data_IF_495942303812
#
_entry.id   IF_495942303812
#
_cell.length_a   1.000
_cell.length_b   1.000
_cell.length_c   1.000
_cell.angle_alpha   90.00
_cell.angle_beta   90.00
_cell.angle_gamma   90.00
#
_symmetry.space_group_name_H-M   'P 1'
#
loop_
_entity.id
_entity.type
_entity.pdbx_description
1 polymer ?
#
# COMPACT_ATOMS: atom_id res chain seq x y z
N UNK A 1 -22.36 -16.06 -2.48
CA UNK A 1 -22.01 -14.94 -1.90
C UNK A 1 -21.10 -15.16 -0.94
N UNK A 2 -19.87 -14.83 -0.37
CA UNK A 2 -18.84 -14.61 0.58
C UNK A 2 -19.22 -14.04 1.43
N UNK A 3 -19.17 -14.59 2.69
CA UNK A 3 -18.74 -13.95 4.37
C UNK A 3 -18.10 -12.37 4.28
N UNK A 4 -16.63 -13.00 3.86
CA UNK A 4 -15.83 -11.93 3.56
C UNK A 4 -16.47 -10.62 3.01
N UNK A 5 -17.39 -10.69 2.03
CA UNK A 5 -17.57 -9.26 1.33
C UNK A 5 -19.00 -8.52 2.06
N UNK A 6 -19.70 -9.00 3.40
CA UNK A 6 -20.42 -8.79 3.98
C UNK A 6 -19.87 -7.78 5.36
N UNK A 7 -19.85 -6.81 5.29
CA UNK A 7 -19.11 -5.89 6.41
C UNK A 7 -20.37 -6.05 7.87
N UNK A 8 -20.80 -6.26 8.12
CA UNK A 8 -21.26 -6.84 9.40
C UNK A 8 -21.33 -8.37 9.64
N UNK A 9 -20.51 -8.98 8.92
CA UNK A 9 -19.93 -10.01 9.13
C UNK A 9 -18.81 -10.14 9.33
N UNK A 10 -17.41 -9.59 8.54
CA UNK A 10 -16.50 -9.72 8.72
C UNK A 10 -15.74 -8.41 8.26
N UNK A 11 -16.18 -7.35 8.49
CA UNK A 11 -16.20 -5.78 8.45
C UNK A 11 -15.51 -5.39 10.19
N UNK A 12 -15.11 -4.68 10.34
CA UNK A 12 -15.04 -4.17 11.83
C UNK A 12 -15.98 -3.13 12.37
N UNK A 13 -17.08 -4.06 12.41
CA UNK A 13 -18.88 -3.35 12.78
C UNK A 13 -18.75 -2.75 13.88
N UNK A 14 -18.38 -2.73 14.93
CA UNK A 14 -18.12 -2.17 16.08
C UNK A 14 -17.36 -1.18 16.33
N UNK A 15 -16.68 -0.80 15.69
CA UNK A 15 -15.45 0.08 15.41
C UNK A 15 -16.34 1.61 15.30
N UNK A 16 -16.99 1.76 13.77
CA UNK A 16 -18.16 2.98 13.75
C UNK A 16 -18.49 4.11 14.51
N UNK A 17 -18.73 2.64 16.45
CA UNK A 17 -19.59 3.37 17.31
C UNK A 17 -18.47 4.18 17.77
N UNK A 18 -17.60 4.17 18.33
CA UNK A 18 -16.72 4.65 19.08
C UNK A 18 -15.01 5.05 18.61
N UNK A 19 -15.51 5.28 16.88
CA UNK A 19 -13.74 5.97 15.88
C UNK A 19 -12.98 7.16 16.87
N UNK A 20 -11.74 6.56 17.46
CA UNK A 20 -10.75 7.96 17.57
C UNK A 20 -9.94 8.00 16.17
N UNK A 21 -10.26 9.60 15.71
CA UNK A 21 -9.47 9.74 14.84
C UNK A 21 -7.82 9.83 14.95
N UNK A 22 -7.46 10.37 15.99
CA UNK A 22 -6.07 10.02 16.83
C UNK A 22 -5.36 8.85 17.03
N UNK A 23 -6.10 7.85 17.13
CA UNK A 23 -5.93 6.24 17.09
C UNK A 23 -5.77 5.60 16.29
N UNK A 24 -4.11 5.59 16.44
CA UNK A 24 -3.49 4.39 15.15
C UNK A 24 -4.27 3.60 14.55
N UNK A 25 -4.71 2.79 15.58
CA UNK A 25 -5.45 1.07 15.21
C UNK A 25 -6.52 1.39 14.43
N UNK A 26 -7.23 2.42 14.97
CA UNK A 26 -8.75 2.65 14.23
C UNK A 26 -8.52 3.30 13.18
N UNK A 27 -7.41 4.43 12.70
CA UNK A 27 -6.98 5.53 11.53
C UNK A 27 -6.62 3.78 10.78
N UNK A 28 -5.81 3.03 10.90
CA UNK A 28 -5.28 1.65 9.84
C UNK A 28 -6.52 0.96 9.58
N UNK A 29 -7.66 0.85 10.46
CA UNK A 29 -8.62 -0.61 10.03
C UNK A 29 -9.23 0.92 9.38
N UNK A 30 -10.17 1.97 9.38
CA UNK A 30 -10.72 2.71 8.70
C UNK A 30 -9.79 2.01 7.27
N UNK A 31 -9.10 3.22 6.76
CA UNK A 31 -8.10 2.59 5.98
C UNK A 31 -8.34 1.27 5.04
N UNK A 32 -7.95 0.18 5.55
CA UNK A 32 -8.00 -0.96 5.52
C UNK A 32 -9.48 -1.27 4.74
N UNK A 33 -10.42 -0.77 5.58
CA UNK A 33 -11.83 -0.73 5.26
C UNK A 33 -12.45 -0.31 3.80
N UNK A 34 -11.93 0.90 3.80
CA UNK A 34 -12.28 1.61 2.26
C UNK A 34 -11.39 0.98 1.49
N UNK A 35 -10.16 0.27 1.43
CA UNK A 35 -9.63 -0.49 0.78
C UNK A 35 -10.66 -2.00 0.32
N UNK A 36 -10.46 -2.77 1.42
CA UNK A 36 -11.74 -3.14 1.37
C UNK A 36 -13.53 -3.20 0.14
N UNK A 37 -14.08 -1.97 0.37
CA UNK A 37 -15.15 -0.90 -0.17
C UNK A 37 -14.55 -1.08 -1.79
N UNK A 38 -13.26 -0.92 -2.05
CA UNK A 38 -13.24 -1.12 -3.49
C UNK A 38 -12.78 -2.33 -4.20
N UNK A 39 -12.78 -3.24 -3.43
CA UNK A 39 -12.72 -4.68 -3.39
C UNK A 39 -14.33 -5.22 -3.72
N UNK A 40 -15.26 -4.61 -3.18
CA UNK A 40 -16.64 -4.98 -2.70
C UNK A 40 -17.55 -4.53 -4.10
N UNK A 41 -16.81 -3.23 -4.78
CA UNK A 41 -17.31 -2.03 -5.48
C UNK A 41 -17.20 -3.15 -6.88
N UNK A 42 -15.99 -3.39 -7.20
CA UNK A 42 -15.62 -4.15 -8.42
C UNK A 42 -16.62 -5.87 -8.26
N UNK A 43 -16.70 -6.07 -7.10
CA UNK A 43 -17.65 -7.51 -7.14
C UNK A 43 -19.23 -6.86 -7.60
N UNK A 44 -19.11 -6.02 -6.89
CA UNK A 44 -20.72 -5.67 -6.89
C UNK A 44 -21.28 -5.19 -8.79
N UNK A 45 -19.91 -4.48 -9.34
CA UNK A 45 -19.99 -4.47 -10.88
C UNK A 45 -20.35 -6.01 -11.38
N UNK A 46 -19.16 -6.55 -11.18
CA UNK A 46 -19.08 -8.04 -11.77
C UNK A 46 -19.90 -9.21 -11.19
N UNK A 47 -21.00 -8.67 -10.68
CA UNK A 47 -22.26 -9.55 -10.62
C UNK A 47 -23.91 -8.77 -10.62
N UNK A 48 -23.55 -7.28 -11.55
CA UNK A 48 -24.37 -6.47 -11.23
C UNK A 48 -25.70 -6.35 -10.16
N UNK A 49 -24.74 -6.36 -8.70
CA UNK A 49 -25.38 -6.16 -7.66
C UNK A 49 -25.66 -4.36 -7.63
N UNK A 50 -27.02 -3.81 -7.44
CA UNK A 50 -27.44 -2.22 -7.43
C UNK A 50 -28.16 -2.47 -6.08
N UNK A 51 -28.23 -1.14 -5.90
CA UNK A 51 -29.22 -0.72 -4.78
C UNK A 51 -29.42 -1.14 -3.63
N UNK A 52 -30.29 -1.79 -3.09
CA UNK A 52 -29.88 -2.89 -1.86
C UNK A 52 -29.41 -3.84 -2.04
N UNK A 53 -28.95 -4.70 -3.09
CA UNK A 53 -28.43 -5.67 -3.29
C UNK A 53 -26.43 -5.43 -3.32
N UNK A 54 -26.11 -4.40 -2.95
CA UNK A 54 -24.99 -3.62 -2.86
C UNK A 54 -24.44 -4.01 -2.03
N UNK A 55 -23.48 -4.66 -1.44
CA UNK A 55 -22.58 -4.86 -0.70
C UNK A 55 -21.85 -4.08 -0.28
N UNK A 56 -21.12 -3.19 -0.99
CA UNK A 56 -19.96 -2.35 -0.63
C UNK A 56 -20.21 -1.34 -0.10
N UNK A 57 -21.27 -0.46 -0.09
CA UNK A 57 -21.57 0.90 0.49
C UNK A 57 -21.68 0.52 2.18
N UNK A 58 -21.76 -0.04 2.96
CA UNK A 58 -21.51 -0.26 4.49
C UNK A 58 -19.75 -0.10 4.50
N UNK A 59 -19.38 -0.32 3.62
CA UNK A 59 -17.48 -0.44 4.00
C UNK A 59 -17.17 0.92 4.37
N UNK A 60 -17.66 1.96 3.75
CA UNK A 60 -17.46 3.67 3.48
C UNK A 60 -18.36 4.01 4.63
N UNK A 61 -19.54 4.34 4.23
CA UNK A 61 -20.56 4.93 4.98
C UNK A 61 -20.77 4.79 6.55
N UNK A 62 -20.61 3.10 6.82
CA UNK A 62 -20.30 3.32 8.25
C UNK A 62 -18.90 4.05 9.12
N UNK A 63 -18.00 4.87 8.43
CA UNK A 63 -17.08 5.73 8.50
C UNK A 63 -17.71 7.18 8.31
N UNK A 64 -18.79 7.37 7.77
CA UNK A 64 -19.14 8.90 7.62
C UNK A 64 -18.63 9.09 6.23
N UNK A 65 -18.06 8.14 5.44
CA UNK A 65 -17.73 8.55 4.00
C UNK A 65 -18.89 8.30 3.03
N UNK A 66 -18.85 8.84 1.72
CA UNK A 66 -19.55 8.59 0.73
C UNK A 66 -18.52 8.43 -0.87
N UNK A 67 -18.91 7.25 -1.41
CA UNK A 67 -18.39 7.04 -3.10
C UNK A 67 -18.34 8.36 -3.75
N UNK A 68 -17.48 8.80 -4.39
CA UNK A 68 -17.48 10.11 -4.55
C UNK A 68 -17.23 10.00 -6.02
N UNK A 69 -16.18 8.59 -6.33
CA UNK A 69 -15.65 8.72 -7.97
C UNK A 69 -15.44 6.90 -7.90
N UNK A 70 -15.67 6.19 -8.54
CA UNK A 70 -14.52 4.97 -9.69
C UNK A 70 -13.91 5.55 -10.28
N UNK A 71 -12.51 4.35 -9.81
CA UNK A 71 -11.41 4.44 -10.54
C UNK A 71 -11.50 3.62 -11.46
N UNK A 72 -12.00 3.34 -13.00
CA UNK A 72 -11.99 2.56 -14.06
C UNK A 72 -11.18 2.29 -14.81
N UNK A 73 -10.46 1.21 -15.39
CA UNK A 73 -9.51 1.25 -16.54
C UNK A 73 -10.32 -0.02 -17.51
N UNK A 74 -10.13 0.14 -18.91
CA UNK A 74 -10.66 -0.88 -19.78
C UNK A 74 -9.71 -1.95 -19.73
N UNK A 75 -10.55 -2.96 -19.76
CA UNK A 75 -9.34 -4.47 -20.30
C UNK A 75 -9.86 -5.04 -21.04
N UNK A 76 -9.52 -6.28 -21.47
CA UNK A 76 -9.58 -6.75 -22.74
C UNK A 76 -11.33 -7.68 -22.72
N UNK A 77 -11.91 -8.12 -21.45
CA UNK A 77 -13.43 -8.66 -20.98
C UNK A 77 -13.92 -7.41 -20.02
N UNK A 78 -14.39 -5.71 -20.10
CA UNK A 78 -14.39 -5.06 -19.97
C UNK A 78 -13.94 -4.13 -19.10
N UNK A 79 -14.59 -3.07 -18.28
CA UNK A 79 -14.24 -2.61 -17.65
C UNK A 79 -14.06 -3.14 -15.94
N UNK A 80 -12.87 -2.16 -15.27
CA UNK A 80 -12.38 -2.72 -14.24
C UNK A 80 -12.43 -1.83 -13.27
N UNK A 81 -12.80 -1.89 -11.93
CA UNK A 81 -12.84 -0.92 -11.16
C UNK A 81 -11.81 -1.29 -10.47
N UNK A 82 -10.62 -0.71 -10.26
CA UNK A 82 -9.75 -0.82 -9.78
C UNK A 82 -9.00 -0.13 -8.44
N UNK A 83 -9.61 0.95 -8.34
CA UNK A 83 -9.61 1.78 -6.67
C UNK A 83 -11.10 2.99 -6.87
N UNK A 84 -11.29 3.41 -5.53
CA UNK A 84 -12.24 4.27 -5.36
C UNK A 84 -12.18 5.77 -4.49
N UNK A 85 -12.66 6.67 -5.04
CA UNK A 85 -12.35 8.20 -4.04
C UNK A 85 -13.55 8.04 -3.21
N UNK A 86 -13.64 8.69 -1.94
CA UNK A 86 -14.24 8.72 -0.18
C UNK A 86 -14.26 9.61 0.06
N UNK A 87 -15.33 10.54 -0.16
CA UNK A 87 -15.46 12.10 0.30
C UNK A 87 -16.25 11.58 1.54
N UNK A 88 -15.80 12.49 3.18
CA UNK A 88 -16.57 12.08 4.03
C UNK A 88 -17.75 13.24 3.83
N UNK A 89 -18.59 13.38 4.32
CA UNK A 89 -19.89 13.93 4.39
C UNK A 89 -20.05 15.02 5.78
N UNK A 90 -19.15 15.61 6.33
CA UNK A 90 -19.25 16.15 7.96
C UNK A 90 -18.22 17.52 7.26
N UNK A 91 -18.88 18.46 8.00
CA UNK A 91 -18.36 20.01 8.17
C UNK A 91 -17.43 20.52 9.21
N UNK A 92 -17.29 19.23 10.31
CA UNK A 92 -16.00 19.35 11.34
C UNK A 92 -14.88 18.79 11.11
N UNK A 93 -13.88 19.60 11.11
CA UNK A 93 -12.47 19.13 10.63
C UNK A 93 -12.06 18.78 12.37
N UNK A 94 -11.80 17.71 12.58
CA UNK A 94 -10.90 17.26 13.41
C UNK A 94 -9.63 16.86 13.58
N UNK A 95 -8.32 16.96 14.18
CA UNK A 95 -7.07 17.13 13.94
C UNK A 95 -7.22 15.33 13.16
N UNK A 96 -6.03 15.35 12.42
CA UNK A 96 -5.97 14.02 12.11
C UNK A 96 -7.13 13.08 11.32
N UNK A 97 -8.43 13.40 10.98
CA UNK A 97 -9.54 12.97 10.40
C UNK A 97 -9.19 13.21 9.16
N UNK A 98 -9.82 12.30 7.60
CA UNK A 98 -9.56 13.04 6.77
C UNK A 98 -10.57 13.35 6.40
N UNK A 99 -10.71 14.47 5.20
CA UNK A 99 -12.25 14.78 4.34
C UNK A 99 -11.75 14.19 3.06
N UNK A 100 -10.95 13.41 2.59
CA UNK A 100 -10.72 12.28 1.20
C UNK A 100 -9.75 11.62 1.76
N UNK A 101 -9.97 10.50 0.99
CA UNK A 101 -9.35 9.16 0.71
C UNK A 101 -9.46 7.99 -0.49
N UNK A 102 -8.23 8.36 -1.05
CA UNK A 102 -8.45 7.39 -2.60
C UNK A 102 -7.42 5.69 -2.02
N UNK A 103 -8.60 5.31 -2.22
CA UNK A 103 -8.18 3.85 -1.65
C UNK A 103 -8.01 2.81 -3.00
N UNK A 104 -7.34 2.30 -3.61
CA UNK A 104 -6.92 0.90 -4.33
C UNK A 104 -6.32 -0.33 -3.88
N UNK A 105 -7.34 -0.90 -4.65
CA UNK A 105 -7.63 -2.85 -4.46
C UNK A 105 -5.95 -3.05 -5.12
N UNK A 106 -6.16 -4.02 -4.79
CA UNK A 106 -5.50 -5.77 -5.96
C UNK A 106 -5.99 -6.30 -6.34
N UNK A 107 -5.27 -7.51 -7.13
CA UNK A 107 -5.71 -8.51 -8.08
C UNK A 107 -6.33 -9.28 -6.80
N UNK A 108 -7.12 -9.92 -7.62
CA UNK A 108 -8.26 -11.01 -6.61
C UNK A 108 -7.25 -12.27 -6.01
N UNK A 109 -7.23 -12.42 -5.11
CA UNK A 109 -6.73 -13.85 -3.90
C UNK A 109 -6.01 -15.03 -4.98
N UNK A 110 -7.56 -15.34 -5.79
CA UNK A 110 -7.27 -16.59 -6.84
C UNK A 110 -5.95 -16.58 -8.03
N UNK A 111 -5.81 -15.48 -8.52
CA UNK A 111 -4.81 -14.74 -9.59
C UNK A 111 -3.88 -14.58 -8.49
N UNK A 112 -3.43 -13.97 -7.45
CA UNK A 112 -2.34 -14.17 -6.46
C UNK A 112 -1.22 -15.27 -6.47
N UNK A 113 -2.37 -16.47 -6.40
CA UNK A 113 -1.85 -17.77 -6.20
C UNK A 113 -1.05 -18.21 -7.74
N UNK A 114 -1.59 -17.86 -8.43
CA UNK A 114 -0.82 -18.17 -10.09
C UNK A 114 -0.33 -17.24 -10.23
N UNK A 115 -0.10 -15.69 -9.96
CA UNK A 115 1.24 -14.78 -9.43
C UNK A 115 2.35 -15.21 -8.81
N UNK A 116 1.83 -15.78 -7.52
CA UNK A 116 3.03 -16.27 -6.43
C UNK A 116 3.82 -18.00 -7.25
N UNK A 117 3.03 -18.56 -7.66
CA UNK A 117 3.60 -19.53 -8.44
C UNK A 117 4.18 -19.08 -9.79
N UNK A 118 4.15 -18.26 -10.39
CA UNK A 118 4.68 -17.54 -11.50
C UNK A 118 6.20 -16.44 -11.40
N UNK A 119 6.92 -16.99 -10.15
CA UNK A 119 7.01 -15.26 -9.34
C UNK A 119 7.79 -14.45 -8.99
N UNK A 120 8.60 -14.92 -10.30
CA UNK A 120 9.65 -13.65 -10.58
C UNK A 120 9.79 -13.05 -12.26
N UNK A 121 8.82 -13.36 -13.22
CA UNK A 121 8.46 -13.10 -14.16
C UNK A 121 7.22 -12.30 -13.92
N UNK A 122 6.48 -12.23 -13.11
CA UNK A 122 5.12 -11.50 -12.97
C UNK A 122 5.39 -10.39 -12.45
N UNK A 123 6.06 -10.16 -11.19
CA UNK A 123 6.59 -9.51 -10.57
C UNK A 123 7.44 -8.50 -11.12
N UNK A 124 8.54 -8.93 -12.23
CA UNK A 124 9.20 -8.06 -12.71
C UNK A 124 8.85 -7.49 -13.88
N UNK A 125 7.35 -7.90 -14.56
CA UNK A 125 6.85 -6.98 -15.66
C UNK A 125 6.08 -5.77 -14.49
N UNK A 126 5.52 -5.97 -13.52
CA UNK A 126 5.38 -4.64 -12.55
C UNK A 126 6.37 -3.43 -12.35
N UNK A 127 7.36 -4.08 -12.26
CA UNK A 127 8.60 -3.27 -11.87
C UNK A 127 8.30 -2.37 -13.06
N UNK A 128 8.90 -2.72 -14.24
CA UNK A 128 8.96 -1.79 -15.31
C UNK A 128 7.72 -0.75 -16.23
N UNK A 129 6.87 -1.24 -16.12
CA UNK A 129 5.40 -1.04 -16.35
C UNK A 129 4.43 -0.18 -15.50
N UNK A 130 4.26 -0.25 -14.51
CA UNK A 130 3.29 0.34 -13.80
C UNK A 130 3.03 1.60 -14.32
N UNK A 131 4.20 2.38 -13.90
CA UNK A 131 3.94 4.36 -14.06
C UNK A 131 3.57 4.61 -15.49
N UNK A 132 3.67 3.38 -16.32
CA UNK A 132 3.05 3.85 -17.69
C UNK A 132 1.54 2.95 -18.05
N UNK A 133 0.86 2.83 -17.36
CA UNK A 133 -0.33 2.07 -17.07
C UNK A 133 -1.19 3.62 -16.98
N UNK A 134 -2.58 3.14 -17.32
CA UNK A 134 -3.65 3.74 -17.12
C UNK A 134 -4.05 3.82 -15.70
N UNK A 135 -3.92 2.52 -15.39
CA UNK A 135 -4.30 2.94 -13.75
C UNK A 135 -3.16 3.87 -12.88
N UNK A 136 -2.49 3.54 -13.06
CA UNK A 136 -1.44 4.72 -12.23
C UNK A 136 -1.38 6.08 -12.98
N UNK A 137 -1.73 6.48 -14.22
CA UNK A 137 -1.66 7.92 -14.70
C UNK A 137 -3.35 8.36 -13.93
N UNK A 138 -4.04 7.57 -14.19
CA UNK A 138 -6.09 7.86 -13.43
C UNK A 138 -5.89 8.39 -12.11
N UNK A 139 -4.91 6.94 -11.18
CA UNK A 139 -4.47 7.06 -9.84
C UNK A 139 -3.94 8.41 -9.12
N UNK A 140 -2.85 9.04 -10.28
CA UNK A 140 -1.98 10.41 -9.94
C UNK A 140 -3.20 11.13 -9.96
N UNK A 141 -4.13 11.36 -11.00
CA UNK A 141 -4.43 12.35 -11.37
C UNK A 141 -5.62 12.31 -10.19
N UNK A 142 -6.59 11.37 -9.74
CA UNK A 142 -7.09 11.44 -8.66
C UNK A 142 -6.63 11.60 -7.46
N UNK A 143 -5.49 11.30 -7.47
CA UNK A 143 -4.80 12.04 -5.65
C UNK A 143 -4.71 13.33 -6.07
N UNK A 144 -3.88 13.99 -7.39
CA UNK A 144 -3.99 15.38 -7.40
C UNK A 144 -5.17 16.17 -7.02
N UNK A 145 -6.19 15.55 -7.81
CA UNK A 145 -7.39 16.43 -8.07
C UNK A 145 -7.89 16.66 -6.24
N UNK A 146 -7.74 14.90 -5.12
CA UNK A 146 -8.45 15.06 -3.92
C UNK A 146 -6.92 16.38 -3.39
N UNK A 147 -5.92 16.12 -3.88
CA UNK A 147 -5.30 17.56 -2.69
C UNK A 147 -5.53 18.75 -2.65
N UNK A 148 -6.39 19.10 -4.15
CA UNK A 148 -6.00 20.23 -5.49
C UNK A 148 -7.35 20.77 -4.33
N UNK A 149 -8.53 19.98 -4.05
CA UNK A 149 -9.69 19.91 -3.69
C UNK A 149 -10.05 20.26 -2.07
N UNK A 150 -9.14 19.64 -1.27
CA UNK A 150 -9.04 18.91 0.43
C UNK A 150 -7.61 19.35 0.74
N UNK A 151 -7.25 19.83 0.10
CA UNK A 151 -5.59 20.23 0.70
C UNK A 151 -5.19 19.25 1.60
N UNK A 152 -3.67 18.81 1.19
CA UNK A 152 -2.98 17.78 1.59
C UNK A 152 -2.97 17.11 2.95
N UNK A 153 -3.11 18.15 3.70
CA UNK A 153 -3.12 17.17 5.36
C UNK A 153 -4.90 16.19 5.78
N UNK A 154 -5.75 16.36 4.67
CA UNK A 154 -7.00 15.97 4.84
C UNK A 154 -6.88 14.90 3.57
N UNK A 155 -6.05 14.41 3.12
CA UNK A 155 -6.13 13.49 1.91
C UNK A 155 -5.31 12.16 2.83
N UNK A 156 -5.80 11.14 2.67
CA UNK A 156 -5.16 9.82 2.38
C UNK A 156 -5.10 8.94 1.01
N UNK A 157 -3.93 8.58 1.12
CA UNK A 157 -3.97 7.09 -0.21
C UNK A 157 -3.66 5.91 1.24
N UNK A 158 -4.61 5.13 -0.06
CA UNK A 158 -4.51 3.70 1.07
C UNK A 158 -4.64 2.59 -0.03
N UNK A 159 -3.98 1.74 0.05
CA UNK A 159 -3.73 0.53 -0.92
C UNK A 159 -3.47 -0.58 -0.43
N UNK A 160 -3.97 -2.14 -1.05
CA UNK A 160 -3.70 -3.59 -0.41
C UNK A 160 -2.82 -4.26 -1.67
N UNK A 161 -2.34 -5.07 -1.42
CA UNK A 161 -1.14 -5.85 -2.73
C UNK A 161 -0.39 -5.25 -3.65
N UNK A 162 -1.74 -5.06 -4.70
CA UNK A 162 -1.29 -4.47 -6.16
C UNK A 162 -1.72 -3.06 -5.85
N UNK A 163 -2.79 -2.54 -5.44
CA UNK A 163 -3.19 -1.50 -5.34
C UNK A 163 -2.18 -0.42 -3.81
N UNK A 164 -1.55 -1.36 -3.07
CA UNK A 164 -0.62 -0.84 -2.14
C UNK A 164 0.93 -0.47 -3.35
N UNK A 165 1.12 -1.34 -4.07
CA UNK A 165 1.98 -0.82 -4.85
C UNK A 165 1.71 0.72 -5.77
N UNK A 166 0.68 0.56 -6.64
CA UNK A 166 0.44 1.85 -6.91
C UNK A 166 0.22 3.12 -6.38
N UNK A 167 -0.59 2.79 -5.17
CA UNK A 167 -0.47 4.14 -3.90
C UNK A 167 1.05 4.34 -3.60
N UNK A 168 2.18 3.66 -3.42
CA UNK A 168 3.21 3.69 -2.80
C UNK A 168 3.72 4.68 -4.74
N UNK A 169 3.82 4.38 -5.64
CA UNK A 169 4.14 5.29 -6.75
C UNK A 169 3.38 6.53 -7.10
N UNK A 170 2.40 6.72 -6.61
CA UNK A 170 1.75 7.66 -6.54
C UNK A 170 2.17 8.62 -5.46
N UNK A 171 2.47 8.18 -4.00
CA UNK A 171 3.01 8.80 -3.37
C UNK A 171 4.01 9.26 -3.39
N UNK A 172 5.23 8.10 -3.99
CA UNK A 172 6.50 8.79 -4.30
C UNK A 172 6.43 10.01 -4.99
N UNK A 173 5.64 9.88 -6.09
CA UNK A 173 5.74 10.93 -7.23
C UNK A 173 5.07 12.30 -6.50
N UNK A 174 4.13 12.77 -5.67
CA UNK A 174 3.74 13.45 -4.98
C UNK A 174 4.70 14.22 -4.04
N UNK A 175 5.59 13.09 -3.14
CA UNK A 175 6.50 13.33 -2.03
C UNK A 175 8.12 14.09 -2.63
N UNK A 176 8.27 13.63 -4.06
CA UNK A 176 9.22 14.31 -5.03
C UNK A 176 8.98 15.86 -5.30
N UNK A 177 7.59 16.18 -5.49
CA UNK A 177 7.45 17.37 -6.22
C UNK A 177 7.83 16.96 -8.15
N UNK A 178 6.69 17.01 -8.17
CA UNK A 178 7.22 16.94 -10.43
C UNK A 178 6.78 18.61 -10.47
N UNK A 179 7.78 18.64 -11.37
CA UNK A 179 7.42 19.77 -12.26
C UNK A 179 7.65 21.40 -11.76
N UNK A 180 9.02 21.44 -11.13
CA UNK A 180 9.18 22.03 -9.92
C UNK A 180 8.07 23.05 -8.93
N UNK A 181 7.08 22.42 -8.47
CA UNK A 181 6.29 21.94 -7.34
C UNK A 181 7.01 21.37 -6.04
N UNK A 182 6.24 22.19 -5.22
CA UNK A 182 6.45 21.90 -3.55
C UNK A 182 6.26 20.57 -3.48
N UNK A 183 7.01 19.77 -2.34
CA UNK A 183 6.55 18.37 -2.32
C UNK A 183 5.40 18.12 -1.42
N UNK A 184 5.01 17.13 -1.61
CA UNK A 184 3.56 16.93 -0.67
C UNK A 184 3.82 15.18 -0.18
N UNK A 185 4.29 15.24 0.70
CA UNK A 185 3.98 14.11 1.59
C UNK A 185 2.89 13.55 1.74
N UNK A 186 2.04 12.99 1.25
CA UNK A 186 0.81 12.08 1.90
C UNK A 186 0.57 11.26 2.62
N UNK A 187 -0.12 11.64 3.94
CA UNK A 187 -0.44 10.29 4.92
C UNK A 187 -0.79 8.94 3.94
N UNK A 188 -0.35 7.80 4.12
CA UNK A 188 -0.28 6.80 3.40
C UNK A 188 -0.65 5.77 4.13
N UNK A 189 -1.36 4.23 3.61
CA UNK A 189 -1.59 3.41 4.07
C UNK A 189 -1.41 2.16 3.30
N UNK A 190 -0.30 1.51 3.38
CA UNK A 190 0.17 0.52 2.25
C UNK A 190 0.46 -0.61 2.93
N UNK A 191 -1.06 -1.43 2.11
CA UNK A 191 -1.26 -2.85 2.83
C UNK A 191 -0.46 -4.01 2.01
N UNK A 192 0.32 -4.85 2.38
CA UNK A 192 1.18 -5.71 2.13
C UNK A 192 1.52 -5.81 0.55
N UNK A 193 1.91 -4.42 0.29
CA UNK A 193 2.97 -3.98 -0.66
C UNK A 193 4.03 -5.14 -1.52
N UNK A 194 4.26 -5.45 -2.95
CA UNK A 194 4.85 -6.37 -3.63
C UNK A 194 6.38 -5.84 -3.08
N UNK A 195 6.50 -7.06 -2.92
CA UNK A 195 8.58 -6.66 -2.78
C UNK A 195 8.99 -7.41 -3.44
N UNK A 196 9.74 -6.76 -4.47
CA UNK A 196 10.28 -7.30 -5.85
C UNK A 196 12.38 -7.45 -5.22
N UNK A 197 12.71 -8.32 -4.91
CA UNK A 197 14.08 -8.56 -4.41
C UNK A 197 14.67 -8.96 -5.75
N UNK A 198 15.63 -7.99 -5.91
CA UNK A 198 17.09 -8.33 -6.78
C UNK A 198 17.59 -9.73 -6.63
N UNK A 199 17.03 -10.94 -7.12
CA UNK A 199 17.51 -12.27 -6.97
C UNK A 199 19.17 -11.85 -7.58
N UNK A 200 20.14 -11.64 -7.75
CA UNK A 200 21.39 -11.89 -8.27
C UNK A 200 21.98 -13.52 -8.69
N UNK A 201 21.57 -13.53 -10.18
CA UNK A 201 21.98 -14.41 -10.48
C UNK A 201 21.86 -14.20 -11.79
N UNK A 202 22.58 -13.33 -12.56
CA UNK A 202 22.61 -13.35 -14.17
C UNK A 202 23.06 -12.19 -14.56
N UNK A 203 24.99 -12.75 -15.22
CA UNK A 203 25.38 -12.24 -15.70
C UNK A 203 25.76 -10.63 -15.90
N UNK A 204 26.91 -10.53 -15.10
CA UNK A 204 27.87 -9.26 -14.97
C UNK A 204 27.98 -8.20 -16.69
N UNK A 205 27.47 -8.74 -17.59
CA UNK A 205 28.33 -8.24 -18.81
C UNK A 205 27.65 -7.18 -19.22
N UNK A 206 26.86 -6.82 -19.23
CA UNK A 206 26.41 -5.49 -20.08
C UNK A 206 25.68 -4.37 -19.18
N UNK A 207 25.35 -4.51 -17.89
CA UNK A 207 25.03 -3.51 -17.47
C UNK A 207 25.28 -2.52 -16.96
N UNK A 208 27.12 -2.33 -17.20
CA UNK A 208 27.97 -1.31 -16.69
C UNK A 208 28.09 -0.20 -17.68
N UNK A 209 27.48 0.30 -18.42
CA UNK A 209 27.19 1.28 -19.14
C UNK A 209 25.83 2.23 -19.24
N UNK A 210 24.95 1.83 -18.66
CA UNK A 210 23.40 2.29 -18.99
C UNK A 210 23.59 2.25 -16.94
N UNK A 211 24.42 1.83 -16.09
CA UNK A 211 24.23 2.26 -14.94
C UNK A 211 24.57 3.49 -14.44
N UNK A 212 25.57 4.27 -15.42
CA UNK A 212 26.30 5.20 -15.30
C UNK A 212 25.44 6.23 -14.98
N UNK A 213 24.71 6.56 -16.18
CA UNK A 213 23.60 7.61 -16.55
C UNK A 213 22.19 7.25 -15.96
N UNK A 214 21.98 6.35 -15.11
CA UNK A 214 21.07 6.32 -14.04
C UNK A 214 21.54 6.44 -12.32
N UNK A 215 22.54 6.21 -11.97
CA UNK A 215 22.87 6.79 -11.17
C UNK A 215 22.78 7.96 -10.34
N UNK A 216 22.82 9.05 -11.30
CA UNK A 216 22.64 10.51 -10.16
C UNK A 216 20.99 10.65 -10.16
N UNK A 217 20.48 10.20 -11.28
CA UNK A 217 19.18 10.98 -11.15
C UNK A 217 18.22 9.62 -9.83
N UNK A 218 18.61 8.29 -10.00
CA UNK A 218 18.11 7.83 -9.04
C UNK A 218 18.68 7.52 -7.34
N UNK A 219 19.40 8.39 -7.33
CA UNK A 219 20.14 8.85 -5.95
C UNK A 219 19.13 9.69 -5.48
N UNK A 220 19.06 11.25 -6.25
CA UNK A 220 18.51 12.13 -5.86
C UNK A 220 16.91 11.66 -5.69
N UNK A 221 16.42 10.95 -6.81
CA UNK A 221 14.58 10.52 -6.80
C UNK A 221 14.68 9.58 -5.15
N UNK A 222 15.14 9.10 -5.08
CA UNK A 222 15.27 7.98 -3.52
C UNK A 222 15.54 8.74 -2.57
N UNK A 223 16.58 10.30 -2.62
CA UNK A 223 16.66 11.03 -1.10
C UNK A 223 15.20 12.31 -1.14
N UNK A 224 14.94 12.43 -2.79
CA UNK A 224 13.67 13.18 -2.73
C UNK A 224 12.59 12.50 -1.81
N UNK A 225 12.17 11.77 -1.54
CA UNK A 225 11.09 10.55 -0.53
C UNK A 225 11.73 10.89 0.58
N UNK A 226 12.57 11.04 1.26
CA UNK A 226 13.19 10.78 2.65
C UNK A 226 12.45 11.58 3.64
N UNK A 227 11.58 12.66 3.33
CA UNK A 227 10.55 13.26 4.48
C UNK A 227 9.47 12.76 4.72
N UNK A 228 8.90 11.65 3.03
CA UNK A 228 7.71 10.79 3.28
C UNK A 228 7.56 9.32 4.55
N UNK A 229 6.88 9.74 4.84
CA UNK A 229 6.79 8.21 6.29
C UNK A 229 5.44 7.77 5.80
N UNK A 230 5.82 6.93 4.94
CA UNK A 230 4.29 6.13 4.98
C UNK A 230 3.93 5.01 6.12
N UNK A 231 2.85 4.82 6.15
CA UNK A 231 2.48 3.65 6.78
C UNK A 231 2.70 2.38 6.04
N UNK A 232 3.63 1.30 6.49
CA UNK A 232 4.14 0.09 5.34
C UNK A 232 3.51 -0.81 6.72
N UNK A 233 2.38 -1.84 5.88
CA UNK A 233 2.18 -2.97 6.64
C UNK A 233 2.20 -4.03 6.16
N UNK A 234 3.07 -5.30 6.98
CA UNK A 234 3.64 -6.43 6.32
C UNK A 234 3.25 -7.38 7.60
N UNK A 235 3.41 -8.62 6.59
CA UNK A 235 3.36 -9.75 7.71
C UNK A 235 4.67 -10.69 7.55
N UNK A 236 5.19 -11.58 8.31
CA UNK A 236 6.08 -12.21 8.42
C UNK A 236 5.92 -13.31 7.46
N UNK A 237 4.70 -13.59 7.07
CA UNK A 237 4.49 -15.18 6.32
C UNK A 237 3.84 -14.59 5.23
N UNK A 238 3.65 -13.47 5.09
CA UNK A 238 3.26 -12.90 3.36
C UNK A 238 4.77 -12.87 2.67
N UNK A 239 4.76 -14.17 1.81
CA UNK A 239 5.68 -14.31 0.44
C UNK A 239 5.72 -12.95 -0.35
N UNK A 240 4.48 -12.27 -0.43
CA UNK A 240 4.56 -10.75 -1.48
C UNK A 240 5.29 -9.78 -0.66
N UNK A 241 4.87 -9.84 0.79
CA UNK A 241 5.83 -8.57 0.62
C UNK A 241 6.85 -8.59 2.29
N UNK A 242 6.84 -9.88 2.66
CA UNK A 242 8.05 -9.89 3.79
C UNK A 242 9.36 -9.89 3.59
N UNK A 243 9.87 -9.40 2.17
CA UNK A 243 11.04 -9.08 1.66
C UNK A 243 11.14 -7.15 2.15
N UNK A 244 10.27 -6.44 2.86
CA UNK A 244 10.63 -5.31 3.34
C UNK A 244 11.10 -5.54 4.62
N UNK A 245 10.05 -6.63 5.80
CA UNK A 245 11.35 -6.61 7.16
C UNK A 245 12.47 -6.59 7.19
N UNK A 246 13.02 -7.79 6.10
CA UNK A 246 14.44 -7.78 5.50
C UNK A 246 15.17 -6.52 5.18
N UNK A 247 14.27 -5.81 4.15
CA UNK A 247 14.85 -4.68 3.94
C UNK A 247 15.23 -3.48 4.63
N UNK A 248 14.54 -3.06 5.59
CA UNK A 248 14.40 -1.93 7.06
C UNK A 248 15.10 -2.62 8.07
N UNK A 249 15.56 -4.03 8.35
CA UNK A 249 15.70 -4.30 9.78
C UNK A 249 17.33 -4.49 9.24
N UNK A 250 17.95 -4.64 7.57
CA UNK A 250 19.54 -4.68 7.58
C UNK A 250 19.86 -3.61 7.52
N UNK A 251 19.27 -2.44 7.74
CA UNK A 251 19.60 -0.70 7.98
C UNK A 251 20.24 -0.74 8.99
N UNK A 252 20.49 -1.24 9.68
CA UNK A 252 20.80 -1.64 11.35
C UNK A 252 22.40 -1.57 11.34
N UNK A 253 23.09 -2.36 10.53
CA UNK A 253 24.38 -2.59 10.38
C UNK A 253 25.09 -1.74 9.24
N UNK A 254 26.30 -0.77 9.84
CA UNK A 254 27.05 -0.24 9.44
C UNK A 254 28.10 -0.85 9.34
N UNK A 255 28.03 -2.13 8.18
CA UNK A 255 29.24 -3.54 7.98
C UNK A 255 29.46 -2.78 6.68
N UNK A 256 30.83 -2.78 6.10
CA UNK A 256 31.36 -1.86 5.08
C UNK A 256 30.82 -3.08 4.17
N UNK A 257 30.36 -4.04 3.67
CA UNK A 257 29.55 -5.34 2.94
C UNK A 257 28.37 -4.66 2.52
N UNK A 258 27.75 -3.40 3.05
CA UNK A 258 27.03 -2.89 2.43
C UNK A 258 26.89 -0.86 2.20
N UNK A 259 27.82 -0.54 1.62
CA UNK A 259 27.66 0.46 1.65
C UNK A 259 26.70 1.38 1.16
N UNK A 260 26.29 2.58 1.41
CA UNK A 260 25.34 3.61 0.98
C UNK A 260 25.34 2.97 -0.77
N UNK A 261 26.22 3.27 -1.44
CA UNK A 261 26.40 2.66 -3.01
C UNK A 261 25.97 1.34 -3.22
N UNK A 262 26.05 0.56 -2.03
CA UNK A 262 25.20 -0.84 -2.32
C UNK A 262 23.46 -0.63 -2.32
N UNK A 263 23.16 0.08 -1.37
CA UNK A 263 21.56 0.51 -1.35
C UNK A 263 21.36 0.92 -2.99
N UNK A 264 21.33 2.08 -2.83
CA UNK A 264 21.81 2.95 -4.34
C UNK A 264 21.28 1.94 -5.26
N UNK A 265 22.54 1.20 -5.38
CA UNK A 265 22.10 0.21 -6.94
C UNK A 265 21.09 -0.41 -6.71
N UNK A 266 20.05 -0.30 -5.79
CA UNK A 266 19.36 -0.94 -5.58
C UNK A 266 17.62 -0.29 -5.43
N UNK A 267 18.08 0.61 -5.47
CA UNK A 267 17.27 1.97 -5.40
C UNK A 267 16.61 2.44 -6.30
N UNK A 268 17.68 1.75 -7.72
CA UNK A 268 16.62 1.53 -8.96
C UNK A 268 15.28 0.64 -9.38
N UNK A 269 15.00 0.63 -8.01
CA UNK A 269 13.75 -0.74 -7.96
C UNK A 269 12.56 0.65 -7.33
N UNK A 270 11.45 0.30 -8.27
CA UNK A 270 10.37 1.14 -7.95
C UNK A 270 9.82 1.15 -6.42
N UNK A 271 9.67 0.31 -6.38
CA UNK A 271 9.20 -0.58 -4.68
C UNK A 271 10.02 -0.08 -3.46
N UNK A 272 11.21 0.41 -3.60
CA UNK A 272 11.84 1.12 -2.37
C UNK A 272 11.35 2.48 -1.84
N UNK A 273 11.63 2.99 -0.98
CA UNK A 273 11.38 3.72 -0.32
C UNK A 273 12.08 4.49 0.75
N UNK A 274 12.95 5.38 1.36
CA UNK A 274 13.74 5.71 2.05
C UNK A 274 13.36 6.00 3.71
N UNK A 275 12.29 6.15 3.78
CA UNK A 275 11.50 6.03 5.43
C UNK A 275 10.18 5.58 5.28
N UNK A 276 9.99 4.91 6.43
CA UNK A 276 8.58 4.75 6.75
C UNK A 276 8.11 4.22 8.35
N UNK A 277 7.13 4.47 8.03
CA UNK A 277 6.63 3.79 9.45
C UNK A 277 6.06 2.48 9.17
N UNK A 278 7.35 1.25 9.29
CA UNK A 278 7.11 -0.07 9.35
C UNK A 278 6.60 -0.44 10.65
N UNK A 279 5.51 -1.50 10.29
CA UNK A 279 4.03 -2.06 10.63
C UNK A 279 4.31 -3.37 10.52
N UNK A 280 4.70 -4.36 11.13
CA UNK A 280 4.63 -6.09 11.30
C UNK A 280 3.46 -6.48 12.15
N UNK A 281 3.01 -7.45 11.64
CA UNK A 281 1.57 -8.25 12.24
C UNK A 281 2.29 -9.22 12.31
N UNK A 282 2.90 -9.79 13.62
CA UNK A 282 2.98 -10.93 14.48
C UNK A 282 1.53 -11.89 14.65
N UNK A 283 0.71 -11.19 14.75
CA UNK A 283 -0.37 -12.34 15.53
C UNK A 283 -0.25 -13.85 14.84
N UNK A 284 -0.18 -14.82 16.09
CA UNK A 284 0.29 -16.06 15.75
C UNK A 284 -1.48 -16.89 15.07
N UNK A 285 -0.90 -17.08 14.01
CA UNK A 285 -1.56 -17.80 13.06
C UNK A 285 -2.62 -18.91 13.54
N UNK A 286 -3.87 -19.36 13.61
CA UNK A 286 -4.22 -20.56 14.06
C UNK A 286 -3.67 -21.96 13.92
N UNK A 287 -3.47 -22.67 14.89
CA UNK A 287 -2.87 -23.92 14.55
C UNK A 287 -2.83 -24.65 13.33
N UNK A 288 -2.07 -24.92 12.49
CA UNK A 288 -2.33 -25.88 11.45
C UNK A 288 -3.34 -27.06 11.48
N UNK A 289 -4.12 -27.00 10.83
CA UNK A 289 -4.66 -28.57 10.37
C UNK A 289 -3.94 -28.81 9.41
N UNK A 290 -3.04 -29.35 9.47
CA UNK A 290 -1.67 -29.62 8.23
C UNK A 290 -2.17 -29.83 6.56
N UNK A 291 -3.04 -29.51 6.29
CA UNK A 291 -3.17 -29.85 4.93
C UNK A 291 -2.80 -28.76 3.82
N UNK A 292 -2.96 -27.13 4.43
CA UNK A 292 -2.75 -25.75 3.50
C UNK A 292 -1.72 -24.73 3.97
N UNK A 293 -0.46 -24.90 3.90
CA UNK A 293 0.92 -24.12 3.99
C UNK A 293 0.03 -22.75 2.78
N UNK A 294 -0.92 -23.24 1.80
CA UNK A 294 -1.07 -22.35 0.77
C UNK A 294 -2.26 -21.16 1.21
N UNK A 295 -3.27 -21.96 1.96
CA UNK A 295 -3.91 -20.99 2.98
C UNK A 295 -3.10 -20.11 3.80
N UNK A 296 -2.41 -20.48 4.34
CA UNK A 296 -1.78 -19.73 5.77
C UNK A 296 -1.08 -17.97 5.04
N UNK A 297 -0.57 -18.10 3.91
CA UNK A 297 0.41 -17.02 3.23
C UNK A 297 -0.99 -16.26 2.63
N UNK A 298 -1.90 -16.30 1.98
CA UNK A 298 -3.16 -16.31 2.07
C UNK A 298 -3.30 -15.33 2.85
N UNK A 299 -3.73 -15.79 4.43
CA UNK A 299 -4.36 -15.27 5.27
C UNK A 299 -3.37 -13.80 5.88
N UNK A 300 -1.73 -14.32 5.82
CA UNK A 300 -1.08 -13.30 5.61
C UNK A 300 -0.96 -12.39 4.91
N UNK A 301 -1.50 -12.37 3.43
CA UNK A 301 -1.97 -11.41 2.41
C UNK A 301 -3.16 -10.68 2.75
N UNK A 302 -3.60 -11.18 2.97
CA UNK A 302 -5.33 -11.13 3.27
C UNK A 302 -6.15 -9.47 3.66
N UNK A 303 -6.36 -8.46 3.20
CA UNK A 303 -6.42 -7.30 3.67
C UNK A 303 -6.91 -7.31 5.21
N UNK A 304 -7.87 -8.11 5.12
CA UNK A 304 -8.75 -8.67 6.41
C UNK A 304 -8.14 -8.89 7.31
N UNK A 305 -7.09 -8.67 7.53
CA UNK A 305 -6.17 -8.94 9.14
C UNK A 305 -6.07 -7.94 9.79
N UNK A 306 -5.82 -6.36 9.17
CA UNK A 306 -5.80 -5.32 9.43
C UNK A 306 -6.50 -4.71 10.19
N UNK A 307 -7.86 -5.17 9.95
CA UNK A 307 -8.97 -3.97 10.84
C UNK A 307 -9.45 -5.26 12.29
N UNK A 308 -8.79 -6.69 12.51
CA UNK A 308 -9.26 -7.16 13.38
C UNK A 308 -9.09 -6.58 14.73
N UNK A 309 -9.86 -7.14 16.08
CA UNK A 309 -9.24 -6.51 17.20
C UNK A 309 -8.16 -6.69 18.34
N UNK A 310 -8.35 -8.19 18.18
CA UNK A 310 -6.50 -8.62 18.62
C UNK A 310 -5.57 -9.37 17.88
N UNK A 311 -4.91 -8.28 17.49
CA UNK A 311 -4.03 -8.33 17.04
C UNK A 311 -2.60 -7.66 17.27
N UNK A 312 -1.34 -8.83 17.39
CA UNK A 312 -0.18 -8.16 17.53
C UNK A 312 0.95 -7.66 16.51
N UNK A 313 0.53 -6.10 17.19
CA UNK A 313 1.55 -5.52 15.91
C UNK A 313 2.88 -4.59 17.03
N UNK A 314 3.75 -4.74 15.95
CA UNK A 314 5.39 -3.94 16.32
C UNK A 314 5.39 -2.88 15.26
N UNK A 315 5.97 -1.72 15.73
CA UNK A 315 5.95 -0.41 14.73
C UNK A 315 7.21 0.13 14.89
N UNK A 316 7.93 0.25 13.94
CA UNK A 316 9.05 0.87 13.76
C UNK A 316 9.16 2.18 13.03
N UNK A 317 9.82 3.15 13.48
CA UNK A 317 9.63 4.69 12.44
C UNK A 317 11.28 4.21 11.61
N UNK A 318 11.58 4.04 10.69
CA UNK A 318 12.64 4.10 9.91
C UNK A 318 12.94 5.48 9.09
N UNK A 319 14.01 6.30 9.18
CA UNK A 319 13.90 7.34 8.54
C UNK A 319 15.57 7.36 8.05
N UNK A 320 16.02 8.29 6.98
CA UNK A 320 16.55 8.42 6.07
C UNK A 320 17.22 9.67 6.25
N UNK A 321 18.26 9.65 6.81
CA UNK A 321 18.94 11.10 6.94
C UNK A 321 20.42 10.93 5.96
N UNK A 322 20.73 11.73 4.98
CA UNK A 322 21.79 11.87 4.15
C UNK A 322 22.92 11.62 4.68
N UNK A 323 22.99 12.80 6.01
CA UNK A 323 24.14 12.38 7.00
C UNK A 323 24.55 11.93 7.95
N UNK A 324 23.29 11.02 8.55
CA UNK A 324 23.29 9.86 9.43
C UNK A 324 22.27 8.60 8.69
N UNK A 325 22.57 7.49 7.78
CA UNK A 325 21.76 7.51 7.00
C UNK A 325 20.14 6.51 7.29
N UNK A 326 20.61 6.30 8.73
CA UNK A 326 19.70 5.78 9.11
C UNK A 326 18.96 5.73 10.71
N UNK A 327 17.89 5.91 11.46
CA UNK A 327 17.96 6.06 12.49
C UNK A 327 16.83 5.10 12.83
N UNK A 328 16.50 4.40 13.91
CA UNK A 328 15.05 3.71 14.11
C UNK A 328 14.62 4.31 15.39
N UNK A 329 13.30 4.07 15.63
CA UNK A 329 12.89 4.61 17.08
C UNK A 329 11.22 3.78 16.68
N UNK A 330 10.97 3.10 17.78
CA UNK A 330 9.92 2.61 18.30
C UNK A 330 8.28 3.27 18.62
N UNK A 331 7.13 2.84 17.64
CA UNK A 331 6.36 3.82 17.49
C UNK A 331 5.05 2.91 18.29
N UNK A 332 4.57 4.01 18.99
CA UNK A 332 3.08 3.35 19.91
C UNK A 332 2.07 2.70 18.75
N UNK A 333 1.39 1.81 18.90
CA UNK A 333 0.68 1.24 17.81
C UNK A 333 -0.60 0.30 18.75
#
# INVERSE_FOLDING_TARGET
MSDKEIFNISGPYQLPLVINWSNFRDQKSVAASLVRGAYVLEHDQLKNRQGNEALAPPWWEAFGFELSKELIVAGDDGSTIFGAVYHRNQNHHHRHQPSCVVAFRGTNTKDIAGFVADTKLNFRIWRYTLEKTDRFQKALTAVRDAVNDFGIESVWIAGHSLGAAIALLVGKNMAKGHDGGNPYPLKAFLFNPPFVGSTNRIGRSLVGVLAEACKSDGETAFAACSLWHPYLFVHPKDLVCRGYIKYFHRRRIPTAQYTFRGLLLRAESTHLIPSAVLVVNHTPAPPPNWKHVVTYWKEAHGIYQWWRTHIELEAHLYTFDPIQPFSREEVAV
#
